data_IF_203303690655
#
_entry.id   IF_203303690655
#
_cell.length_a   1.000
_cell.length_b   1.000
_cell.length_c   1.000
_cell.angle_alpha   90.00
_cell.angle_beta   90.00
_cell.angle_gamma   90.00
#
_symmetry.space_group_name_H-M   'P 1'
#
loop_
_entity.id
_entity.type
_entity.pdbx_description
1 polymer ?
#
# COMPACT_ATOMS: atom_id res chain seq x y z
N UNK A 1 25.49 -10.43 10.17
CA UNK A 1 24.40 -11.28 9.52
C UNK A 1 24.50 -11.67 8.48
N UNK A 2 24.22 -13.02 8.14
CA UNK A 2 24.03 -13.94 7.01
C UNK A 2 23.16 -13.15 6.07
N UNK A 3 23.37 -12.89 4.78
CA UNK A 3 22.57 -12.19 3.41
C UNK A 3 21.83 -13.95 2.69
N UNK A 4 20.63 -13.51 2.87
CA UNK A 4 19.43 -14.59 2.34
C UNK A 4 19.46 -14.53 0.85
N UNK A 5 18.95 -15.09 -0.18
CA UNK A 5 18.21 -14.97 -1.84
C UNK A 5 17.49 -15.72 -1.50
N UNK A 6 16.00 -15.38 -2.25
CA UNK A 6 14.92 -16.10 -2.93
C UNK A 6 14.68 -15.78 -4.38
N UNK A 7 13.97 -16.36 -5.01
CA UNK A 7 13.23 -15.52 -6.32
C UNK A 7 12.63 -14.51 -6.20
N UNK A 8 12.42 -14.15 -5.47
CA UNK A 8 11.77 -12.99 -5.29
C UNK A 8 11.81 -11.70 -4.04
N UNK A 9 12.91 -12.58 -2.96
CA UNK A 9 13.25 -11.72 -2.05
C UNK A 9 14.64 -11.60 -1.57
N UNK A 10 15.19 -10.58 -0.88
CA UNK A 10 15.99 -10.51 -0.19
C UNK A 10 16.09 -10.04 1.10
N UNK A 11 16.75 -10.96 2.05
CA UNK A 11 17.46 -10.67 3.49
C UNK A 11 18.27 -9.92 3.77
N UNK A 12 18.54 -9.31 4.33
CA UNK A 12 20.04 -8.94 5.12
C UNK A 12 19.61 -8.31 6.68
N UNK A 13 20.89 -7.78 7.13
CA UNK A 13 20.41 -7.95 8.47
C UNK A 13 19.60 -6.65 9.20
N UNK A 14 19.51 -5.45 8.71
CA UNK A 14 18.16 -4.36 8.71
C UNK A 14 17.18 -4.01 7.78
N UNK A 15 17.27 -5.23 6.14
CA UNK A 15 16.66 -4.39 5.22
C UNK A 15 16.34 -5.37 4.45
N UNK A 16 15.01 -5.26 4.28
CA UNK A 16 14.26 -6.51 3.61
C UNK A 16 13.59 -6.28 2.33
N UNK A 17 13.99 -7.08 1.43
CA UNK A 17 12.94 -6.36 0.02
C UNK A 17 12.22 -7.78 -0.29
N UNK A 18 10.82 -7.58 -0.28
CA UNK A 18 10.30 -8.91 -0.29
C UNK A 18 9.19 -8.50 -1.72
N UNK A 19 8.94 -9.35 -2.85
CA UNK A 19 8.12 -9.42 -3.69
C UNK A 19 6.44 -9.95 -3.33
N UNK A 20 5.39 -8.87 -2.52
CA UNK A 20 4.42 -9.25 -2.34
C UNK A 20 3.15 -9.09 -3.27
N UNK A 21 2.33 -9.32 -3.63
CA UNK A 21 0.91 -8.80 -3.68
C UNK A 21 0.25 -8.21 -2.47
N UNK A 22 -0.43 -6.84 -2.51
CA UNK A 22 -0.40 -6.06 -1.52
C UNK A 22 -2.30 -6.64 -1.15
N UNK A 23 -2.90 -7.11 -2.51
CA UNK A 23 -4.59 -7.83 -2.54
C UNK A 23 -4.29 -8.54 -1.57
N UNK A 24 -3.11 -9.79 -1.15
CA UNK A 24 -2.92 -10.98 -0.71
C UNK A 24 -2.88 -10.41 1.06
N UNK A 25 -3.47 -10.26 2.11
CA UNK A 25 -2.91 -10.42 3.17
C UNK A 25 -2.17 -11.58 4.05
N UNK A 26 -2.67 -12.84 3.58
CA UNK A 26 -2.07 -14.01 4.01
C UNK A 26 -0.58 -13.74 3.38
N UNK A 27 -0.34 -13.74 2.13
CA UNK A 27 1.17 -13.45 1.91
C UNK A 27 1.95 -12.38 2.00
N UNK A 28 1.43 -11.48 2.50
CA UNK A 28 1.87 -10.23 3.05
C UNK A 28 2.32 -10.76 4.76
N UNK A 29 1.65 -10.95 5.51
CA UNK A 29 1.65 -11.37 7.12
C UNK A 29 2.41 -12.48 7.13
N UNK A 30 2.51 -13.55 6.32
CA UNK A 30 3.84 -14.45 6.28
C UNK A 30 5.35 -14.30 6.04
N UNK A 31 5.46 -12.96 5.07
CA UNK A 31 6.53 -12.84 4.70
C UNK A 31 7.33 -12.13 5.81
N UNK A 32 6.68 -10.69 6.31
CA UNK A 32 6.71 -10.32 7.21
C UNK A 32 7.22 -11.47 8.34
N UNK A 33 6.09 -12.26 8.97
CA UNK A 33 7.08 -12.89 10.01
C UNK A 33 8.40 -13.67 9.35
N UNK A 34 8.69 -14.14 7.99
CA UNK A 34 10.01 -14.77 7.61
C UNK A 34 10.88 -13.84 7.47
N UNK A 35 10.78 -12.30 7.68
CA UNK A 35 11.34 -11.49 8.17
C UNK A 35 12.08 -10.73 9.29
N UNK A 36 11.35 -11.50 9.70
CA UNK A 36 11.30 -11.33 11.42
C UNK A 36 10.77 -10.02 11.91
N UNK A 37 9.75 -9.27 11.12
CA UNK A 37 9.56 -8.07 11.87
C UNK A 37 8.46 -8.20 13.39
N UNK A 38 9.45 -7.57 14.06
CA UNK A 38 8.71 -7.37 15.29
C UNK A 38 7.39 -6.60 15.67
N UNK A 39 6.29 -6.80 15.48
CA UNK A 39 4.82 -5.55 15.23
C UNK A 39 4.51 -5.28 16.39
N UNK A 40 5.67 -5.39 17.48
CA UNK A 40 5.55 -4.28 18.71
C UNK A 40 6.11 -3.58 18.65
N UNK A 41 6.74 -3.04 18.12
CA UNK A 41 7.76 -1.76 18.06
C UNK A 41 7.23 -0.48 17.24
N UNK A 42 6.98 0.57 17.35
CA UNK A 42 6.93 1.80 16.65
C UNK A 42 6.87 1.88 15.16
N UNK A 43 6.09 1.78 14.09
CA UNK A 43 6.23 1.81 12.78
C UNK A 43 5.66 2.38 11.80
N UNK A 44 6.46 2.61 10.86
CA UNK A 44 5.99 3.33 9.61
C UNK A 44 5.63 2.75 8.29
N UNK A 45 4.42 2.98 8.01
CA UNK A 45 3.95 2.66 6.82
C UNK A 45 4.21 4.03 5.82
N UNK A 46 5.16 3.80 4.46
CA UNK A 46 4.88 4.86 3.15
C UNK A 46 3.93 4.14 2.69
N UNK A 47 3.22 4.51 1.68
CA UNK A 47 2.37 4.56 0.56
C UNK A 47 2.69 5.51 -0.22
N UNK A 48 3.52 5.38 -1.45
CA UNK A 48 3.85 6.87 -2.28
C UNK A 48 3.22 6.46 -3.92
N UNK A 49 1.81 7.23 -4.04
CA UNK A 49 1.78 6.75 -5.30
C UNK A 49 1.06 4.92 -5.34
N UNK A 50 0.36 4.42 -4.51
CA UNK A 50 0.00 3.40 -4.22
C UNK A 50 -1.05 2.50 -4.48
N UNK A 51 -1.44 2.73 -3.31
CA UNK A 51 -3.25 2.43 -3.30
C UNK A 51 -4.21 2.82 -3.75
N UNK A 52 -4.19 3.79 -4.95
CA UNK A 52 -4.88 4.24 -6.06
C UNK A 52 -4.50 3.24 -6.95
N UNK A 53 -4.22 2.17 -6.95
CA UNK A 53 -4.03 1.30 -8.20
C UNK A 53 -4.46 -0.18 -7.53
N UNK A 54 -4.73 0.02 -6.32
CA UNK A 54 -4.98 -1.14 -5.86
C UNK A 54 -6.74 -1.11 -5.51
N UNK A 55 -7.69 -1.98 -6.12
CA UNK A 55 -9.14 -1.75 -5.65
C UNK A 55 -9.51 -1.12 -3.86
N UNK A 56 -10.42 -0.48 -3.71
CA UNK A 56 -11.04 0.18 -2.91
C UNK A 56 -11.11 -1.00 -1.54
N UNK A 57 -11.67 -1.58 -1.80
CA UNK A 57 -11.79 -3.15 -0.87
C UNK A 57 -10.65 -3.62 -0.29
N UNK A 58 -9.51 -4.62 -0.96
CA UNK A 58 -8.38 -5.01 -0.98
C UNK A 58 -7.57 -3.86 -0.48
N UNK A 59 -7.98 -2.51 -0.60
CA UNK A 59 -6.90 -1.63 0.30
C UNK A 59 -7.46 -1.15 1.59
N UNK A 60 -8.07 -0.65 2.01
CA UNK A 60 -9.22 -0.64 2.72
C UNK A 60 -9.46 -2.29 4.17
N UNK A 61 -9.21 -3.37 3.02
CA UNK A 61 -8.74 -5.00 4.05
C UNK A 61 -7.36 -4.16 4.44
N UNK A 62 -6.62 -4.35 3.84
CA UNK A 62 -5.01 -4.08 4.14
C UNK A 62 -4.65 -2.71 5.24
N UNK A 63 -5.14 -1.77 5.17
CA UNK A 63 -4.89 -0.72 6.08
C UNK A 63 -5.46 -0.97 7.48
N UNK A 64 -6.96 -1.29 7.53
CA UNK A 64 -7.42 -2.27 8.50
C UNK A 64 -6.52 -3.40 9.29
N UNK A 65 -5.91 -4.30 8.67
CA UNK A 65 -4.73 -5.83 8.86
C UNK A 65 -3.95 -4.76 9.75
N UNK A 66 -3.74 -3.53 8.77
CA UNK A 66 -1.96 -3.25 9.42
C UNK A 66 -2.58 -2.46 10.57
N UNK A 67 -3.47 -1.71 10.78
CA UNK A 67 -3.87 -1.25 11.91
C UNK A 67 -4.24 -2.01 12.90
N UNK A 68 -4.56 -3.45 13.12
CA UNK A 68 -5.05 -4.09 13.93
C UNK A 68 -3.68 -5.22 14.13
N UNK A 69 -2.54 -5.15 13.16
CA UNK A 69 -1.54 -6.02 13.85
C UNK A 69 -0.60 -5.08 14.11
N UNK A 70 -0.35 -3.86 13.71
CA UNK A 70 1.04 -3.05 14.65
C UNK A 70 0.46 -2.51 15.93
N UNK A 71 1.18 -2.39 16.59
CA UNK A 71 -0.01 -1.80 18.10
C UNK A 71 0.16 -0.32 18.15
N UNK A 72 1.26 0.24 17.52
CA UNK A 72 1.56 1.74 17.41
C UNK A 72 2.37 1.91 16.04
N UNK A 73 1.74 2.20 14.75
CA UNK A 73 1.68 2.78 14.06
C UNK A 73 1.41 3.60 13.38
N UNK A 74 2.20 4.84 12.11
CA UNK A 74 1.86 5.69 11.29
C UNK A 74 1.85 5.19 10.32
N UNK A 75 0.43 5.76 8.88
CA UNK A 75 0.63 5.31 7.93
C UNK A 75 0.89 6.83 7.24
N UNK A 76 2.04 6.78 6.59
CA UNK A 76 1.32 7.93 5.46
C UNK A 76 0.97 7.72 3.79
N UNK A 77 0.22 7.94 3.44
CA UNK A 77 -0.50 8.36 2.15
C UNK A 77 0.12 8.89 1.29
N UNK A 78 0.59 9.01 0.35
CA UNK A 78 0.60 10.43 -1.18
C UNK A 78 0.22 9.73 -2.37
N UNK A 79 -0.86 10.77 -3.03
CA UNK A 79 -1.53 10.04 -3.81
C UNK A 79 -2.47 11.23 -4.21
N UNK A 80 -3.36 10.65 -5.36
CA UNK A 80 -3.99 12.08 -5.90
C UNK A 80 -5.31 12.25 -5.48
N UNK A 81 -6.08 13.91 -5.35
CA UNK A 81 -6.65 13.92 -4.54
C UNK A 81 -7.90 14.60 -5.65
N UNK A 82 -9.20 14.95 -4.99
CA UNK A 82 -10.17 15.29 -6.22
C UNK A 82 -9.95 15.33 -7.68
N UNK A 83 -10.44 14.01 -7.70
CA UNK A 83 -10.85 13.26 -8.83
C UNK A 83 -11.71 13.64 -9.61
N UNK A 84 -13.03 14.09 -9.35
CA UNK A 84 -14.27 14.77 -9.71
C UNK A 84 -14.35 15.71 -10.54
N UNK A 85 -13.05 16.70 -10.45
CA UNK A 85 -13.15 17.58 -11.00
C UNK A 85 -12.76 17.90 -12.22
N UNK A 86 -12.61 19.20 -13.27
CA UNK A 86 -12.32 18.36 -14.59
C UNK A 86 -10.68 18.36 -14.90
N UNK A 87 -9.56 18.39 -13.77
CA UNK A 87 -8.74 18.24 -13.91
C UNK A 87 -8.09 16.75 -13.75
N UNK A 88 -8.97 16.31 -13.05
CA UNK A 88 -9.24 14.68 -12.59
C UNK A 88 -9.70 13.95 -13.49
N UNK A 89 -10.69 14.19 -14.18
CA UNK A 89 -11.27 13.80 -15.23
C UNK A 89 -10.34 13.10 -17.25
N UNK A 90 -9.46 15.10 -17.12
CA UNK A 90 -8.55 14.96 -17.73
C UNK A 90 -7.45 13.92 -17.80
N UNK A 91 -7.13 13.49 -16.62
CA UNK A 91 -6.22 12.98 -15.79
C UNK A 91 -6.48 11.41 -16.12
N UNK A 92 -8.01 11.41 -15.62
CA UNK A 92 -8.26 9.71 -15.72
C UNK A 92 -8.23 9.13 -16.90
N UNK A 93 -8.55 10.42 -18.18
CA UNK A 93 -8.24 9.73 -19.60
C UNK A 93 -7.62 9.55 -19.25
N UNK A 94 -6.53 10.42 -19.45
CA UNK A 94 -4.80 10.43 -20.04
C UNK A 94 -4.31 9.12 -19.91
N UNK A 95 -4.48 8.69 -18.17
CA UNK A 95 -3.68 7.35 -17.53
C UNK A 95 -4.30 6.48 -18.27
N UNK A 96 -5.83 6.28 -18.47
CA UNK A 96 -6.64 5.20 -19.12
C UNK A 96 -6.37 4.55 -20.56
N UNK A 97 -6.16 5.71 -21.67
CA UNK A 97 -5.19 5.72 -22.72
C UNK A 97 -4.03 5.03 -22.78
N UNK A 98 -3.00 4.98 -21.81
CA UNK A 98 -1.92 4.06 -21.40
C UNK A 98 -2.42 2.74 -20.93
N UNK A 99 -3.47 2.56 -20.68
CA UNK A 99 -3.59 1.23 -20.40
C UNK A 99 -3.40 1.11 -18.93
N UNK A 100 -3.29 2.92 -17.79
CA UNK A 100 -3.00 2.39 -16.64
C UNK A 100 -4.74 3.27 -15.92
N UNK A 101 -4.38 1.62 -15.26
CA UNK A 101 -6.73 1.80 -14.23
C UNK A 101 -6.26 2.32 -13.25
N UNK A 102 -6.86 3.47 -12.33
CA UNK A 102 -6.68 3.36 -11.12
C UNK A 102 -8.10 2.93 -10.88
N UNK A 103 -7.40 1.91 -10.05
CA UNK A 103 -8.83 1.21 -8.93
C UNK A 103 -9.50 1.58 -8.07
N UNK A 104 -8.43 2.39 -7.52
CA UNK A 104 -8.83 2.39 -5.87
C UNK A 104 -8.97 4.28 -6.02
N UNK A 105 -9.63 5.12 -7.43
CA UNK A 105 -10.08 5.76 -8.22
C UNK A 105 -11.06 6.36 -6.85
N UNK A 106 -11.87 6.15 -5.85
CA UNK A 106 -13.41 6.64 -5.71
C UNK A 106 -13.10 6.97 -4.06
N UNK A 107 -11.48 6.54 -3.67
CA UNK A 107 -11.15 7.24 -2.55
C UNK A 107 -10.31 8.45 -2.61
N UNK A 108 -10.12 9.03 -4.23
CA UNK A 108 -9.42 10.04 -4.59
C UNK A 108 -10.44 11.22 -4.58
N UNK A 109 -11.51 10.65 -4.45
CA UNK A 109 -12.43 12.08 -4.35
C UNK A 109 -12.19 13.09 -3.52
N UNK A 110 -11.52 13.46 -2.27
CA UNK A 110 -11.73 14.73 -1.80
C UNK A 110 -10.51 13.96 -0.74
N UNK A 111 -10.31 14.71 0.27
CA UNK A 111 -9.40 14.64 1.18
C UNK A 111 -9.81 13.74 2.48
N UNK A 112 -11.13 14.50 2.63
CA UNK A 112 -12.67 13.80 3.54
C UNK A 112 -12.48 12.62 2.88
N UNK A 113 -12.36 12.13 1.81
CA UNK A 113 -12.30 10.57 1.52
C UNK A 113 -11.24 9.64 1.95
N UNK A 114 -9.88 10.46 1.68
CA UNK A 114 -8.90 9.65 2.08
C UNK A 114 -8.90 9.72 3.80
N UNK A 115 -8.72 10.39 4.02
CA UNK A 115 -8.91 10.20 5.74
C UNK A 115 -9.87 9.29 6.08
N UNK A 116 -11.20 8.77 5.43
CA UNK A 116 -11.83 7.95 5.88
C UNK A 116 -11.80 6.16 5.53
N UNK A 117 -10.76 6.45 4.65
CA UNK A 117 -10.49 4.88 3.96
C UNK A 117 -9.73 3.94 5.53
#
# INVERSE_FOLDING_TARGET
>A
GEIKFSTTDFHAANYHLMGADLRHISELSNKLVQAEVDFSIPTLFLAECVLVYVDSTAASALLKWLGEKFQNSIFVNYEQVNMRDKFGQVMLQNLRCRGCLLAGVEDCESLETQQRR
#
